data_IF_868164603627
#
_entry.id   IF_868164603627
#
_cell.length_a   1.000
_cell.length_b   1.000
_cell.length_c   1.000
_cell.angle_alpha   90.00
_cell.angle_beta   90.00
_cell.angle_gamma   90.00
#
_symmetry.space_group_name_H-M   'P 1'
#
loop_
_entity.id
_entity.type
_entity.pdbx_description
1 polymer ?
#
# COMPACT_ATOMS: atom_id res chain seq x y z
N UNK A 1 -1.56 -16.36 40.87
CA UNK A 1 -2.04 -15.06 40.85
C UNK A 1 -0.21 -14.22 40.48
N UNK A 2 -0.82 -13.84 39.42
CA UNK A 2 0.44 -13.11 39.20
C UNK A 2 0.81 -11.48 40.23
N UNK A 3 1.97 -11.30 40.35
CA UNK A 3 2.26 -10.72 41.68
C UNK A 3 2.70 -9.34 40.94
N UNK A 4 1.38 -8.68 41.59
CA UNK A 4 1.55 -6.82 41.57
C UNK A 4 -0.06 -6.67 40.55
N UNK A 5 -1.07 -7.36 40.85
CA UNK A 5 -2.42 -7.63 40.21
C UNK A 5 -3.55 -8.55 41.45
N UNK A 6 -4.21 -6.71 41.64
CA UNK A 6 -5.12 -7.02 42.65
C UNK A 6 -6.55 -7.89 42.09
N UNK A 7 -6.37 -7.63 40.99
CA UNK A 7 -7.71 -8.80 40.16
C UNK A 7 -6.76 -10.09 39.50
N UNK A 8 -7.60 -11.40 39.17
CA UNK A 8 -7.12 -12.45 38.14
C UNK A 8 -7.23 -11.58 37.03
N UNK A 9 -6.27 -12.03 36.36
CA UNK A 9 -5.93 -11.39 35.21
C UNK A 9 -6.09 -13.63 34.16
N UNK A 10 -7.04 -12.72 32.89
CA UNK A 10 -7.25 -13.95 32.26
C UNK A 10 -5.80 -14.40 31.22
N UNK A 11 -5.29 -15.07 31.03
CA UNK A 11 -3.86 -15.25 29.92
C UNK A 11 -4.47 -15.53 29.00
N UNK A 12 -4.33 -15.10 27.86
CA UNK A 12 -4.25 -15.47 26.37
C UNK A 12 -3.54 -15.82 26.09
N UNK A 13 -3.60 -17.54 25.21
CA UNK A 13 -2.43 -17.52 24.15
C UNK A 13 -2.48 -17.27 23.08
N UNK A 14 -1.05 -16.76 22.47
CA UNK A 14 -1.04 -16.11 20.76
C UNK A 14 -1.23 -17.18 20.16
N UNK A 15 -1.99 -17.94 19.55
CA UNK A 15 -1.99 -18.77 18.83
C UNK A 15 -1.37 -18.87 17.71
N UNK A 16 -1.02 -17.90 16.59
CA UNK A 16 -0.59 -17.80 15.65
C UNK A 16 -1.01 -16.23 15.11
N UNK A 17 0.03 -15.54 14.43
CA UNK A 17 -0.31 -14.61 13.38
C UNK A 17 -1.77 -14.33 12.81
N UNK A 18 -2.29 -12.85 13.36
CA UNK A 18 -3.45 -12.66 12.85
C UNK A 18 -3.33 -12.37 10.99
N UNK A 19 -4.49 -13.20 10.64
CA UNK A 19 -5.07 -12.89 8.99
C UNK A 19 -4.92 -11.56 8.84
N UNK A 20 -5.13 -10.58 9.66
CA UNK A 20 -5.73 -9.27 9.33
C UNK A 20 -4.32 -8.52 9.63
N UNK A 21 -3.90 -7.86 8.72
CA UNK A 21 -2.42 -6.96 8.65
C UNK A 21 -3.43 -5.61 9.01
N UNK A 22 -4.79 -5.61 9.04
CA UNK A 22 -4.89 -4.00 9.17
C UNK A 22 -6.68 -3.83 10.12
N UNK A 23 -6.54 -3.14 10.70
CA UNK A 23 -8.40 -2.66 11.84
C UNK A 23 -9.26 -2.34 10.39
N UNK A 24 -9.18 -2.33 9.39
CA UNK A 24 -9.89 -2.43 8.26
C UNK A 24 -10.53 -3.40 7.89
N UNK A 25 -9.13 -4.78 7.81
CA UNK A 25 -9.50 -5.97 7.22
C UNK A 25 -10.32 -6.87 8.57
N UNK A 26 -10.12 -6.45 9.45
CA UNK A 26 -10.69 -6.92 10.85
C UNK A 26 -12.24 -6.61 10.87
N UNK A 27 -12.56 -4.94 10.56
CA UNK A 27 -14.00 -4.84 10.15
C UNK A 27 -15.03 -5.11 9.00
N UNK A 28 -14.13 -5.75 8.40
CA UNK A 28 -15.11 -6.22 6.98
C UNK A 28 -16.05 -7.42 7.48
N UNK A 29 -15.37 -8.24 8.69
CA UNK A 29 -16.17 -8.88 9.06
C UNK A 29 -17.02 -9.02 9.68
N UNK A 30 -17.06 -7.70 10.30
CA UNK A 30 -18.22 -6.98 11.54
C UNK A 30 -19.25 -6.38 10.55
N UNK A 31 -18.77 -6.17 9.08
CA UNK A 31 -19.79 -5.27 8.15
C UNK A 31 -19.15 -3.90 8.17
N UNK A 32 -18.74 -3.50 7.37
CA UNK A 32 -18.42 -1.74 6.95
C UNK A 32 -19.78 -1.17 7.05
N UNK A 33 -19.40 0.31 7.66
CA UNK A 33 -20.39 1.32 7.36
C UNK A 33 -20.98 1.69 6.24
N UNK A 34 -21.93 1.94 5.52
CA UNK A 34 -21.71 2.41 4.32
C UNK A 34 -20.86 3.63 3.76
N UNK A 35 -20.53 3.05 2.74
CA UNK A 35 -19.52 4.16 2.20
C UNK A 35 -20.24 5.57 1.33
N UNK A 36 -19.95 6.77 2.00
CA UNK A 36 -19.95 7.91 1.33
C UNK A 36 -19.43 9.23 1.99
N UNK A 37 -19.30 10.17 1.00
CA UNK A 37 -18.93 11.18 1.12
C UNK A 37 -17.79 11.70 0.15
N UNK A 38 -17.17 10.48 -0.12
CA UNK A 38 -15.79 10.82 -0.70
C UNK A 38 -15.77 10.01 -2.50
N UNK A 39 -16.96 10.33 -3.02
CA UNK A 39 -17.38 9.75 -3.73
C UNK A 39 -16.42 10.46 -5.39
N UNK A 40 -16.09 12.45 -4.92
CA UNK A 40 -15.23 12.74 -5.75
C UNK A 40 -13.64 12.15 -5.81
N UNK A 41 -13.04 11.95 -4.78
CA UNK A 41 -11.96 11.34 -4.15
C UNK A 41 -11.93 10.15 -5.14
N UNK A 42 -12.85 9.18 -4.61
CA UNK A 42 -12.92 7.78 -5.79
C UNK A 42 -12.42 7.98 -7.09
N UNK A 43 -13.65 8.85 -7.48
CA UNK A 43 -13.65 9.16 -9.22
C UNK A 43 -12.34 9.89 -9.33
N UNK A 44 -11.55 10.17 -8.51
CA UNK A 44 -9.95 10.74 -9.34
C UNK A 44 -9.27 9.50 -9.43
N UNK A 45 -9.13 8.23 -8.38
CA UNK A 45 -8.40 7.45 -8.39
C UNK A 45 -8.93 6.23 -9.99
N UNK A 46 -10.69 6.33 -10.00
CA UNK A 46 -10.95 6.00 -11.08
C UNK A 46 -10.63 6.29 -12.26
N UNK A 47 -10.52 7.99 -12.35
CA UNK A 47 -9.86 7.94 -13.91
C UNK A 47 -8.67 8.26 -13.63
N UNK A 48 -8.01 8.10 -12.65
CA UNK A 48 -6.32 8.04 -12.96
C UNK A 48 -5.95 6.29 -13.72
N UNK A 49 -6.89 5.47 -12.91
CA UNK A 49 -7.08 4.00 -13.60
C UNK A 49 -6.95 3.96 -15.14
N UNK A 50 -8.60 4.78 -15.22
CA UNK A 50 -8.56 4.86 -16.41
C UNK A 50 -7.54 5.24 -17.74
N UNK A 51 -6.38 6.14 -16.82
CA UNK A 51 -5.39 6.45 -17.91
C UNK A 51 -4.22 5.58 -18.14
N UNK A 52 -4.27 4.59 -16.65
CA UNK A 52 -3.38 3.46 -16.58
C UNK A 52 -3.71 2.71 -18.02
N UNK A 53 -4.79 2.75 -18.00
CA UNK A 53 -5.20 1.04 -18.51
C UNK A 53 -5.34 1.39 -20.48
N UNK A 54 -5.16 3.46 -20.74
CA UNK A 54 -5.07 3.59 -22.08
C UNK A 54 -3.78 3.65 -21.93
N UNK A 55 -2.61 2.73 -21.06
CA UNK A 55 -1.45 3.03 -21.84
C UNK A 55 -0.16 4.45 -21.13
N UNK A 56 -1.30 5.00 -20.48
CA UNK A 56 -0.41 6.41 -19.73
C UNK A 56 -0.02 5.86 -18.31
N UNK A 57 0.98 6.98 -17.55
CA UNK A 57 0.87 6.24 -16.10
C UNK A 57 0.64 7.90 -15.47
N UNK A 58 -0.14 7.30 -14.01
CA UNK A 58 -0.13 8.46 -12.97
C UNK A 58 0.28 8.21 -11.44
N UNK A 59 0.44 9.11 -10.96
CA UNK A 59 0.82 8.85 -9.42
C UNK A 59 -0.30 9.81 -8.60
N UNK A 60 -0.46 9.13 -7.63
CA UNK A 60 -1.78 10.35 -6.66
C UNK A 60 -1.26 9.72 -5.67
N UNK A 61 -1.11 11.07 -5.03
CA UNK A 61 -1.16 10.82 -3.03
C UNK A 61 -2.40 11.31 -2.69
N UNK A 62 -2.64 10.32 -1.79
CA UNK A 62 -3.93 10.71 -0.35
C UNK A 62 -3.14 11.16 0.62
N UNK A 63 -3.23 12.55 1.00
CA UNK A 63 -3.01 13.01 1.96
C UNK A 63 -3.76 13.27 2.85
N UNK A 64 -4.26 13.17 4.16
CA UNK A 64 -4.90 13.30 5.39
C UNK A 64 -4.47 12.81 6.84
N UNK A 65 -5.14 13.47 7.43
CA UNK A 65 -4.84 13.26 8.76
C UNK A 65 -5.15 11.75 9.59
N UNK A 66 -4.91 11.60 10.56
CA UNK A 66 -5.08 9.79 10.67
C UNK A 66 -6.67 9.64 11.23
N UNK A 67 -7.08 8.28 10.24
CA UNK A 67 -9.13 8.27 11.30
C UNK A 67 -9.85 8.50 9.63
N UNK A 68 -9.19 9.91 9.10
CA UNK A 68 -9.62 10.59 8.02
C UNK A 68 -10.59 9.72 6.88
N UNK A 69 -9.96 8.42 6.80
CA UNK A 69 -10.71 7.39 5.87
C UNK A 69 -9.74 7.34 4.76
N UNK A 70 -8.49 7.39 4.78
CA UNK A 70 -7.56 7.20 3.70
C UNK A 70 -7.89 5.66 3.39
N UNK A 71 -7.66 4.82 4.36
CA UNK A 71 -7.45 3.45 4.21
C UNK A 71 -8.87 2.58 3.79
N UNK A 72 -9.92 3.50 4.06
CA UNK A 72 -10.84 3.12 3.97
C UNK A 72 -11.42 3.59 1.80
N UNK A 73 -10.96 4.84 1.74
CA UNK A 73 -11.11 5.13 0.23
C UNK A 73 -10.13 3.81 -0.59
N UNK A 74 -8.98 3.62 -0.13
CA UNK A 74 -8.49 2.57 -0.93
C UNK A 74 -8.59 1.32 -1.34
N UNK A 75 -9.71 0.68 0.22
CA UNK A 75 -10.51 -0.46 0.35
C UNK A 75 -11.82 -0.30 -0.59
N UNK A 76 -12.21 0.56 -0.57
CA UNK A 76 -13.69 1.10 -2.10
C UNK A 76 -12.75 1.01 -3.55
N UNK A 77 -11.65 1.56 -3.88
CA UNK A 77 -11.06 1.78 -4.80
C UNK A 77 -10.47 0.17 -4.98
N UNK A 78 -10.05 -0.70 -4.27
CA UNK A 78 -9.77 -2.29 -4.22
C UNK A 78 -10.80 -2.83 -5.06
N UNK A 79 -11.90 -2.46 -4.72
CA UNK A 79 -13.37 -3.16 -5.08
C UNK A 79 -13.58 -2.77 -6.90
N UNK A 80 -13.26 -1.37 -6.55
CA UNK A 80 -13.32 -0.91 -8.51
C UNK A 80 -12.29 -1.95 -9.32
N UNK A 81 -11.25 -1.99 -8.72
CA UNK A 81 -9.89 -2.84 -9.52
C UNK A 81 -10.53 -4.56 -9.86
N UNK A 82 -11.66 -4.68 -9.30
CA UNK A 82 -12.06 -6.10 -9.03
C UNK A 82 -12.49 -6.14 -10.49
N UNK A 83 -11.90 -7.43 -11.32
CA UNK A 83 -12.45 -7.90 -12.60
C UNK A 83 -12.05 -7.10 -13.69
N UNK A 84 -10.98 -5.79 -13.47
CA UNK A 84 -10.38 -5.08 -14.50
C UNK A 84 -9.13 -5.99 -14.73
N UNK A 85 -8.54 -5.95 -16.04
CA UNK A 85 -7.62 -6.13 -16.60
C UNK A 85 -6.07 -5.28 -15.94
N UNK A 86 -5.99 -5.45 -14.52
CA UNK A 86 -4.83 -4.57 -13.40
C UNK A 86 -4.06 -6.08 -12.89
N UNK A 87 -2.95 -5.85 -12.77
CA UNK A 87 -1.98 -6.31 -11.87
C UNK A 87 -2.08 -5.63 -10.64
N UNK A 88 -2.55 -5.57 -9.47
CA UNK A 88 -2.10 -5.01 -8.12
C UNK A 88 -1.33 -5.35 -7.23
N UNK A 89 -0.41 -4.47 -6.56
CA UNK A 89 0.88 -5.12 -6.13
C UNK A 89 1.04 -3.96 -4.62
N UNK A 90 0.43 -4.55 -3.73
CA UNK A 90 0.72 -3.67 -2.63
C UNK A 90 1.70 -3.82 -1.57
N UNK A 91 1.82 -2.56 -1.07
CA UNK A 91 3.19 -2.32 -0.04
C UNK A 91 2.49 -1.56 1.30
N UNK A 92 3.19 -1.21 2.24
CA UNK A 92 2.84 -1.20 3.79
C UNK A 92 4.15 -0.51 4.27
N UNK A 93 4.21 0.70 4.96
CA UNK A 93 4.95 1.50 5.73
C UNK A 93 4.83 0.82 7.07
N UNK A 94 5.47 1.01 7.78
CA UNK A 94 5.24 0.42 9.29
C UNK A 94 5.91 1.68 10.29
N UNK A 95 5.24 1.95 11.60
CA UNK A 95 6.03 2.68 12.29
C UNK A 95 7.29 1.98 13.01
N UNK A 96 7.13 0.78 12.89
CA UNK A 96 8.40 0.06 13.59
C UNK A 96 9.20 -0.76 12.06
N UNK A 97 8.87 -0.72 10.67
CA UNK A 97 9.18 -0.98 9.58
C UNK A 97 10.18 0.00 9.17
N UNK A 98 10.57 1.12 10.12
CA UNK A 98 11.57 2.01 9.17
C UNK A 98 13.06 1.71 9.09
N UNK A 99 13.15 0.16 9.95
CA UNK A 99 14.46 -0.53 10.52
C UNK A 99 14.99 -1.39 9.06
N UNK A 100 13.90 -2.01 8.12
CA UNK A 100 13.88 -2.50 7.32
C UNK A 100 14.25 -1.92 5.51
N UNK A 101 15.03 -1.36 5.14
CA UNK A 101 14.82 -1.14 3.90
C UNK A 101 14.25 -1.44 2.91
N UNK A 102 13.28 -0.52 2.00
CA UNK A 102 12.63 -1.00 1.16
C UNK A 102 11.34 -1.97 1.62
N UNK A 103 10.99 -1.82 2.76
CA UNK A 103 9.82 -3.00 3.09
C UNK A 103 8.91 -3.11 2.18
N UNK A 104 7.77 -1.55 1.79
CA UNK A 104 5.83 -1.92 1.14
C UNK A 104 7.39 -2.05 -0.31
N UNK A 105 8.03 -2.06 -0.81
CA UNK A 105 8.40 -2.45 -2.12
C UNK A 105 8.70 -4.10 -1.77
N UNK A 106 9.15 -4.48 -0.99
CA UNK A 106 9.45 -6.56 -0.87
C UNK A 106 7.85 -6.52 -0.48
N UNK A 107 7.12 -5.84 -0.06
CA UNK A 107 6.04 -6.50 0.45
C UNK A 107 4.87 -6.33 -1.09
N UNK A 108 5.06 -5.59 -2.21
CA UNK A 108 4.81 -5.32 -3.35
C UNK A 108 5.58 -6.62 -4.27
N UNK A 109 6.61 -6.45 -4.20
CA UNK A 109 7.40 -7.90 -4.94
C UNK A 109 7.02 -9.35 -4.62
N UNK A 110 7.02 -9.72 -3.18
CA UNK A 110 6.10 -11.21 -2.65
C UNK A 110 5.27 -11.09 -3.06
N UNK A 111 4.23 -10.10 -3.27
CA UNK A 111 2.67 -10.17 -2.88
C UNK A 111 2.39 -10.49 -5.16
N UNK A 112 3.09 -9.19 -5.86
CA UNK A 112 3.20 -9.78 -7.42
C UNK A 112 3.73 -11.42 -7.73
N UNK A 113 5.05 -11.70 -7.08
CA UNK A 113 5.55 -13.02 -7.61
C UNK A 113 4.83 -13.56 -6.89
N UNK A 114 3.56 -13.77 -6.12
CA UNK A 114 3.35 -15.12 -5.72
C UNK A 114 3.77 -15.71 -5.14
N UNK A 115 4.95 -15.43 -4.47
CA UNK A 115 5.82 -16.33 -3.39
C UNK A 115 5.13 -16.63 -1.94
N UNK A 116 4.90 -17.91 -2.19
CA UNK A 116 4.31 -18.92 -1.09
C UNK A 116 5.60 -19.50 0.02
N UNK A 117 5.52 -18.80 1.54
CA UNK A 117 6.85 -19.68 2.21
C UNK A 117 6.61 -20.62 2.87
N UNK A 118 6.28 -21.67 1.99
CA UNK A 118 5.90 -23.01 2.60
C UNK A 118 7.21 -24.00 2.94
N UNK A 119 7.86 -23.94 1.42
CA UNK A 119 9.07 -24.15 1.54
C UNK A 119 10.24 -23.33 0.83
N UNK A 120 11.53 -23.22 1.61
CA UNK A 120 12.78 -22.72 1.85
C UNK A 120 13.43 -22.96 0.24
N UNK A 121 13.76 -24.49 0.18
CA UNK A 121 14.39 -25.19 -0.64
C UNK A 121 13.87 -24.57 -2.30
N UNK A 122 12.06 -24.25 -2.11
CA UNK A 122 11.54 -24.26 -3.35
C UNK A 122 11.40 -22.56 -3.84
N UNK A 123 11.78 -21.69 -2.57
CA UNK A 123 11.70 -20.59 -2.61
C UNK A 123 12.45 -19.46 -3.86
N UNK A 124 13.71 -20.04 -3.94
CA UNK A 124 14.34 -19.37 -5.02
C UNK A 124 14.24 -19.79 -6.15
N UNK A 125 13.96 -21.71 -6.91
CA UNK A 125 13.31 -21.57 -7.86
C UNK A 125 11.94 -20.92 -8.55
N UNK A 126 11.28 -20.88 -7.18
CA UNK A 126 9.93 -20.03 -7.73
C UNK A 126 10.19 -18.62 -7.99
N UNK A 127 10.86 -17.88 -7.02
CA UNK A 127 11.07 -16.88 -7.27
C UNK A 127 11.96 -16.47 -8.48
N UNK A 128 12.68 -16.93 -9.33
CA UNK A 128 13.60 -16.89 -10.39
C UNK A 128 12.46 -16.99 -11.68
N UNK A 129 12.04 -18.07 -11.35
CA UNK A 129 10.67 -18.91 -12.71
C UNK A 129 9.98 -17.30 -12.44
N UNK A 130 9.05 -16.88 -11.28
CA UNK A 130 8.15 -15.71 -11.79
C UNK A 130 8.64 -14.65 -12.16
N UNK A 131 10.27 -13.97 -11.97
CA UNK A 131 10.58 -12.90 -12.17
C UNK A 131 11.17 -13.11 -13.76
N UNK A 132 11.53 -14.34 -14.00
CA UNK A 132 11.60 -14.37 -15.36
C UNK A 132 10.26 -14.87 -16.70
N UNK A 133 9.47 -14.94 -15.61
CA UNK A 133 8.39 -15.05 -16.56
C UNK A 133 7.33 -14.01 -16.76
N UNK A 134 8.29 -12.54 -15.93
CA UNK A 134 7.56 -11.08 -16.21
C UNK A 134 8.20 -10.57 -17.29
N UNK A 135 9.67 -10.94 -17.43
CA UNK A 135 10.68 -10.30 -18.39
C UNK A 135 12.18 -11.08 -18.72
N UNK A 136 12.60 -11.93 -19.75
CA UNK A 136 13.54 -12.92 -19.18
C UNK A 136 14.90 -11.79 -19.52
N UNK A 137 14.96 -10.54 -20.08
CA UNK A 137 15.65 -9.59 -19.59
C UNK A 137 15.39 -8.75 -18.13
N UNK A 138 15.06 -9.53 -17.34
CA UNK A 138 15.16 -9.20 -15.58
C UNK A 138 16.43 -9.82 -15.14
N UNK A 139 16.54 -10.90 -15.92
CA UNK A 139 17.69 -12.10 -15.31
C UNK A 139 19.08 -11.42 -14.61
N UNK A 140 19.31 -10.41 -15.26
CA UNK A 140 20.57 -9.55 -14.54
C UNK A 140 20.45 -8.84 -13.41
N UNK A 141 19.27 -8.57 -13.09
CA UNK A 141 18.58 -8.21 -11.70
C UNK A 141 18.14 -9.13 -10.47
N UNK A 142 18.21 -10.19 -10.74
CA UNK A 142 18.22 -11.46 -9.65
C UNK A 142 18.75 -11.95 -8.48
N UNK A 143 20.08 -11.49 -8.82
CA UNK A 143 20.98 -11.07 -7.42
C UNK A 143 20.24 -10.45 -6.66
N UNK A 144 19.61 -8.77 -7.04
CA UNK A 144 19.06 -7.81 -5.95
C UNK A 144 17.60 -8.25 -5.47
N UNK A 145 17.04 -8.80 -6.22
CA UNK A 145 15.48 -9.10 -6.13
C UNK A 145 15.70 -10.48 -4.46
N UNK A 146 16.51 -11.37 -5.10
CA UNK A 146 16.17 -12.18 -4.29
C UNK A 146 17.12 -12.06 -2.92
N UNK A 147 17.95 -10.69 -2.89
CA UNK A 147 18.49 -10.26 -2.00
C UNK A 147 17.56 -9.65 -1.26
N UNK A 148 16.25 -8.91 -1.47
CA UNK A 148 15.37 -7.92 -1.23
C UNK A 148 14.56 -8.67 -0.66
N UNK A 149 13.98 -10.18 -1.01
CA UNK A 149 13.15 -10.92 -0.68
C UNK A 149 13.71 -11.78 0.46
N UNK A 150 15.42 -11.83 0.59
CA UNK A 150 15.87 -12.37 2.15
C UNK A 150 15.98 -13.83 1.80
N UNK A 151 15.78 -14.04 0.36
CA UNK A 151 16.32 -15.73 -0.65
C UNK A 151 17.76 -15.75 -0.45
N UNK A 152 18.60 -16.71 -0.33
CA UNK A 152 19.88 -16.97 0.15
C UNK A 152 20.01 -17.76 -1.56
N UNK A 153 20.99 -17.39 -2.59
CA UNK A 153 21.86 -17.81 -3.55
C UNK A 153 23.27 -18.16 -3.60
N UNK A 154 23.51 -19.00 -4.18
CA UNK A 154 24.94 -19.17 -4.59
C UNK A 154 25.27 -19.12 -5.68
N UNK A 155 24.04 -19.63 -6.52
CA UNK A 155 24.11 -19.29 -7.86
C UNK A 155 23.80 -17.32 -8.55
N UNK A 156 22.56 -17.08 -8.23
CA UNK A 156 22.35 -15.19 -7.70
C UNK A 156 23.14 -14.37 -6.74
N UNK A 157 24.13 -14.84 -5.88
CA UNK A 157 24.63 -13.86 -5.34
C UNK A 157 24.86 -12.70 -5.53
N UNK A 158 25.00 -11.42 -4.71
CA UNK A 158 25.07 -10.21 -4.80
C UNK A 158 26.53 -10.07 -5.08
N UNK A 159 27.23 -9.60 -6.43
CA UNK A 159 27.97 -8.86 -6.74
C UNK A 159 29.35 -8.45 -5.68
N UNK A 160 30.29 -8.91 -5.11
CA UNK A 160 31.33 -8.62 -3.77
C UNK A 160 31.59 -7.43 -3.75
N UNK A 161 31.86 -6.98 -5.52
CA UNK A 161 32.58 -5.37 -5.20
C UNK A 161 31.10 -4.42 -4.84
N UNK A 162 30.07 -4.79 -5.17
CA UNK A 162 28.55 -3.59 -5.10
C UNK A 162 28.71 -3.78 -3.13
N UNK A 163 29.16 -2.23 -2.70
CA UNK A 163 28.75 -2.01 -1.78
C UNK A 163 28.62 -0.56 -1.56
N UNK A 164 27.93 -0.02 -0.15
CA UNK A 164 27.07 1.48 0.01
C UNK A 164 26.15 2.37 -1.26
N UNK A 165 26.83 2.59 -2.08
CA UNK A 165 26.14 3.55 -3.07
C UNK A 165 25.61 3.16 -4.12
N UNK A 166 26.60 1.96 -4.85
CA UNK A 166 26.56 1.25 -5.87
C UNK A 166 25.81 0.34 -5.61
N UNK A 167 25.76 -0.61 -4.79
CA UNK A 167 24.76 -1.36 -4.31
C UNK A 167 23.07 -1.21 -4.20
N UNK A 168 23.20 0.47 -3.64
CA UNK A 168 22.00 1.48 -3.51
C UNK A 168 21.29 1.70 -5.05
N UNK A 169 21.85 2.49 -5.78
CA UNK A 169 21.68 2.25 -7.06
C UNK A 169 21.30 0.84 -8.21
N UNK A 170 21.92 -0.05 -7.87
CA UNK A 170 21.55 -1.34 -8.27
C UNK A 170 20.32 -1.57 -7.80
N UNK A 171 19.88 -1.60 -6.67
CA UNK A 171 18.68 -2.22 -5.73
C UNK A 171 17.25 -1.33 -6.32
N UNK A 172 17.64 0.14 -6.30
CA UNK A 172 16.74 1.29 -7.29
C UNK A 172 16.53 0.88 -8.76
N UNK A 173 17.62 0.25 -9.59
CA UNK A 173 17.48 -0.04 -10.85
C UNK A 173 16.20 -1.23 -11.04
N UNK A 174 17.21 -2.44 -10.19
CA UNK A 174 16.24 -3.72 -9.93
C UNK A 174 14.80 -3.16 -9.87
N UNK A 175 14.49 -2.49 -8.80
CA UNK A 175 12.70 -2.21 -8.56
C UNK A 175 12.33 -1.75 -9.81
N UNK A 176 12.55 -0.49 -10.63
CA UNK A 176 12.50 0.21 -11.20
C UNK A 176 12.02 -0.74 -12.23
N UNK A 177 12.93 -1.32 -12.67
CA UNK A 177 13.03 -2.31 -14.02
C UNK A 177 11.43 -3.19 -13.73
N UNK A 178 11.95 -3.91 -12.50
CA UNK A 178 10.63 -5.05 -12.48
C UNK A 178 9.13 -4.24 -12.15
N UNK A 179 8.90 -3.41 -11.77
CA UNK A 179 7.28 -2.38 -12.09
C UNK A 179 7.39 -2.07 -13.37
N UNK A 180 8.40 -1.48 -14.26
CA UNK A 180 8.00 -1.17 -15.29
C UNK A 180 8.23 -2.36 -16.41
N UNK A 181 8.96 -3.51 -16.33
CA UNK A 181 8.75 -4.68 -16.97
C UNK A 181 7.15 -5.32 -16.73
N UNK A 182 6.69 -5.53 -15.35
CA UNK A 182 5.49 -5.72 -15.21
C UNK A 182 4.35 -5.35 -15.93
N UNK A 183 4.45 -3.58 -15.60
CA UNK A 183 3.45 -2.96 -16.60
C UNK A 183 3.37 -2.95 -18.39
N UNK A 184 4.48 -3.69 -18.80
CA UNK A 184 4.09 -3.61 -20.11
C UNK A 184 3.30 -5.41 -20.41
N UNK A 185 3.33 -5.93 -19.71
CA UNK A 185 2.06 -7.09 -19.91
C UNK A 185 0.82 -6.91 -19.68
N UNK A 186 0.65 -6.02 -18.41
CA UNK A 186 -0.52 -5.76 -17.87
C UNK A 186 -0.79 -4.78 -17.01
N UNK A 187 -1.61 -3.61 -16.66
CA UNK A 187 -1.44 -2.32 -16.54
C UNK A 187 -1.13 -2.65 -15.10
N UNK A 188 -0.08 -1.74 -13.98
CA UNK A 188 0.21 -2.35 -12.64
C UNK A 188 -0.65 -0.91 -11.96
N UNK A 189 -1.55 -1.50 -11.00
CA UNK A 189 -1.88 -0.29 -9.66
C UNK A 189 -0.69 -0.66 -8.96
N UNK A 190 -0.26 -0.06 -8.33
CA UNK A 190 0.97 -0.14 -7.13
C UNK A 190 0.33 0.96 -5.77
N UNK A 191 -0.14 0.27 -4.92
CA UNK A 191 -0.95 0.62 -3.91
C UNK A 191 0.27 0.92 -2.26
N UNK A 192 1.05 1.97 -1.97
CA UNK A 192 1.55 2.43 -0.95
C UNK A 192 0.81 2.72 0.26
N UNK A 193 0.63 2.00 1.78
CA UNK A 193 0.26 2.88 2.52
C UNK A 193 1.14 3.44 3.67
N UNK A 194 0.14 4.26 4.12
CA UNK A 194 1.42 4.84 5.16
C UNK A 194 2.76 4.87 4.99
N UNK A 195 2.73 5.57 4.13
CA UNK A 195 4.08 6.48 3.54
C UNK A 195 4.61 7.39 4.00
N UNK A 196 3.98 8.20 5.49
CA UNK A 196 4.91 8.92 6.22
C UNK A 196 5.47 8.05 7.11
N UNK A 197 6.15 6.81 7.14
CA UNK A 197 6.57 5.88 7.95
C UNK A 197 8.01 5.62 7.10
N UNK A 198 7.81 6.03 5.60
CA UNK A 198 8.72 5.03 4.77
C UNK A 198 10.08 5.47 5.39
N UNK A 199 11.07 4.40 5.28
CA UNK A 199 12.70 4.73 5.02
C UNK A 199 12.97 5.75 4.27
N UNK A 200 14.20 5.85 4.24
CA UNK A 200 15.05 6.76 3.11
C UNK A 200 14.72 6.15 1.81
N UNK A 201 15.37 5.04 1.73
CA UNK A 201 16.10 4.12 0.61
C UNK A 201 14.33 3.57 0.19
N UNK A 202 13.44 3.96 0.70
CA UNK A 202 12.27 3.34 0.04
C UNK A 202 11.58 4.30 -0.81
N UNK A 203 11.91 5.73 -0.07
CA UNK A 203 11.35 7.34 -0.75
C UNK A 203 12.55 7.50 -1.72
N UNK A 204 13.35 7.36 -1.81
CA UNK A 204 14.24 7.54 -2.68
C UNK A 204 14.12 6.40 -4.00
N UNK A 205 13.54 5.03 -4.03
CA UNK A 205 12.90 4.38 -4.80
C UNK A 205 11.74 4.17 -5.39
N UNK A 206 10.51 5.37 -4.36
CA UNK A 206 9.37 5.62 -4.90
C UNK A 206 9.70 7.08 -6.10
N UNK A 207 10.72 8.47 -5.57
CA UNK A 207 11.10 9.06 -6.72
C UNK A 207 11.31 8.71 -7.69
N UNK A 208 12.07 7.89 -8.17
CA UNK A 208 13.02 7.39 -9.15
C UNK A 208 11.79 6.29 -9.79
N UNK A 209 10.56 5.48 -9.51
CA UNK A 209 9.58 4.74 -10.00
C UNK A 209 8.59 6.14 -10.60
N UNK A 210 8.48 7.18 -9.74
CA UNK A 210 7.74 8.04 -10.38
C UNK A 210 7.80 8.47 -11.62
N UNK A 211 9.25 9.04 -11.33
CA UNK A 211 9.70 9.71 -13.07
C UNK A 211 9.48 8.93 -14.06
N UNK A 212 10.02 7.38 -13.94
CA UNK A 212 9.23 7.24 -15.18
C UNK A 212 7.73 6.51 -15.28
N UNK A 213 7.16 6.45 -14.63
CA UNK A 213 5.90 6.49 -14.78
C UNK A 213 5.08 6.89 -15.77
N UNK A 214 5.50 8.24 -16.43
CA UNK A 214 4.47 8.76 -17.37
C UNK A 214 4.58 7.89 -18.79
N UNK A 215 6.21 6.74 -18.66
CA UNK A 215 6.27 6.35 -20.14
C UNK A 215 5.46 4.69 -19.66
N UNK A 216 4.91 4.41 -18.98
CA UNK A 216 4.22 3.42 -18.32
C UNK A 216 3.09 3.04 -18.17
N UNK A 217 1.80 1.84 -18.38
CA UNK A 217 0.26 1.75 -17.86
C UNK A 217 1.02 1.69 -16.46
N UNK A 218 1.23 2.30 -15.54
CA UNK A 218 1.45 2.28 -14.23
C UNK A 218 1.08 3.25 -13.33
N UNK A 219 -0.19 3.12 -12.58
CA UNK A 219 -0.66 3.71 -11.75
C UNK A 219 0.04 3.58 -9.87
N UNK A 220 0.18 4.41 -9.23
CA UNK A 220 0.98 4.54 -7.82
C UNK A 220 0.27 5.27 -7.36
N UNK A 221 -0.37 4.57 -6.01
CA UNK A 221 -0.90 5.47 -5.25
C UNK A 221 -0.12 5.53 -3.99
N UNK A 222 0.03 6.23 -3.10
CA UNK A 222 0.46 6.52 -1.75
C UNK A 222 -0.39 6.90 -1.05
N UNK A 223 -0.28 6.41 0.49
CA UNK A 223 -1.21 7.44 1.31
C UNK A 223 -0.47 7.88 2.60
N UNK A 224 -0.50 9.55 2.74
CA UNK A 224 0.18 9.82 3.84
C UNK A 224 -0.37 10.71 4.99
N UNK A 225 0.37 11.41 5.73
CA UNK A 225 -0.42 12.41 6.66
C UNK A 225 0.11 13.99 5.96
N UNK A 226 -0.81 14.92 6.29
CA UNK A 226 -0.42 15.93 5.61
C UNK A 226 1.78 16.50 6.25
N UNK A 227 1.55 16.08 7.49
CA UNK A 227 3.17 16.31 7.87
C UNK A 227 3.95 15.68 7.36
N UNK A 228 4.18 14.83 6.67
CA UNK A 228 4.63 14.67 5.31
C UNK A 228 4.82 14.65 4.67
N UNK A 229 5.69 16.32 4.16
CA UNK A 229 5.57 16.87 3.31
C UNK A 229 6.48 16.22 1.88
N UNK A 230 6.41 15.01 1.93
CA UNK A 230 7.27 14.76 0.69
C UNK A 230 7.05 15.95 -0.88
N UNK A 231 7.89 16.92 -0.94
CA UNK A 231 7.69 17.36 -2.36
C UNK A 231 7.89 16.65 -3.23
N UNK A 232 7.07 16.53 -3.88
CA UNK A 232 6.78 15.64 -5.40
C UNK A 232 7.07 16.45 -6.28
N UNK A 233 7.22 17.48 -6.21
CA UNK A 233 7.26 18.59 -7.42
C UNK A 233 6.13 18.74 -8.48
N UNK A 234 6.34 20.13 -8.51
CA UNK A 234 5.37 20.12 -10.16
C UNK A 234 5.41 19.36 -11.10
N UNK A 235 5.46 17.63 -11.16
CA UNK A 235 5.56 16.82 -11.99
C UNK A 235 3.72 16.62 -12.55
N UNK A 236 3.68 16.98 -13.99
CA UNK A 236 2.29 16.85 -15.04
C UNK A 236 1.35 15.30 -14.79
N UNK A 237 2.13 14.27 -14.08
CA UNK A 237 1.44 13.20 -13.67
C UNK A 237 0.90 12.85 -12.58
N UNK A 238 0.98 13.85 -11.61
CA UNK A 238 1.08 14.03 -9.99
C UNK A 238 -0.03 14.44 -9.54
N UNK A 239 -0.92 13.77 -9.12
CA UNK A 239 -2.32 14.54 -8.86
C UNK A 239 -2.93 14.07 -6.99
N UNK A 240 -2.40 15.18 -6.47
CA UNK A 240 -2.81 15.05 -4.88
C UNK A 240 -4.05 15.18 -4.75
N UNK A 241 -4.82 14.46 -4.00
CA UNK A 241 -5.75 14.35 -3.05
C UNK A 241 -5.80 14.13 -1.47
N UNK A 242 -6.50 15.58 -1.28
CA UNK A 242 -6.49 15.62 -0.24
C UNK A 242 -7.63 15.44 0.92
N UNK A 243 -7.89 14.68 1.73
CA UNK A 243 -8.90 14.23 2.62
C UNK A 243 -9.05 15.13 4.06
N UNK A 244 -10.08 16.21 4.01
CA UNK A 244 -11.05 16.46 5.12
C UNK A 244 -11.34 15.98 5.97
N UNK A 245 -12.25 16.79 6.94
CA UNK A 245 -13.26 16.40 7.37
C UNK A 245 -14.38 15.70 6.56
N UNK A 246 -15.49 14.56 7.10
CA UNK A 246 -16.42 14.47 6.59
C UNK A 246 -17.31 15.74 6.57
N UNK A 247 -18.26 15.93 5.82
CA UNK A 247 -19.60 16.97 6.14
C UNK A 247 -20.17 16.30 7.32
N UNK A 248 -21.60 17.14 7.44
CA UNK A 248 -22.39 16.81 8.61
C UNK A 248 -23.71 15.69 7.90
N UNK A 249 -23.47 15.70 6.61
CA UNK A 249 -24.78 14.66 5.89
C UNK A 249 -23.97 13.94 5.98
N UNK A 250 -22.79 13.19 5.39
CA UNK A 250 -21.43 12.24 5.56
C UNK A 250 -21.88 11.75 6.33
N UNK A 251 -21.14 12.42 7.57
CA UNK A 251 -21.48 11.80 9.16
C UNK A 251 -22.54 11.34 9.64
N UNK A 252 -23.51 11.89 9.63
CA UNK A 252 -25.11 11.28 9.81
C UNK A 252 -25.27 9.70 9.25
N UNK A 253 -24.88 9.64 8.06
CA UNK A 253 -25.04 8.57 6.91
C UNK A 253 -24.19 7.39 7.73
N UNK A 254 -23.11 7.84 7.63
CA UNK A 254 -21.98 6.58 8.59
C UNK A 254 -22.64 6.41 9.90
N UNK A 255 -22.91 7.36 10.78
CA UNK A 255 -23.87 7.40 12.21
C UNK A 255 -25.08 5.92 11.99
N UNK A 256 -25.73 6.12 11.10
CA UNK A 256 -27.06 5.83 10.65
C UNK A 256 -26.65 4.07 10.53
N UNK A 257 -25.65 3.78 9.70
CA UNK A 257 -25.21 2.92 9.22
C UNK A 257 -24.92 1.90 10.03
N UNK A 258 -24.42 2.58 11.36
CA UNK A 258 -23.15 1.86 12.33
C UNK A 258 -24.38 1.47 13.26
N UNK A 259 -25.06 2.18 13.67
CA UNK A 259 -26.13 2.34 14.67
C UNK A 259 -27.30 1.07 14.01
N UNK A 260 -27.46 0.53 12.89
CA UNK A 260 -28.31 0.03 12.18
C UNK A 260 -29.74 0.86 12.10
N UNK A 261 -29.75 2.20 12.29
CA UNK A 261 -30.92 2.38 12.62
C UNK A 261 -31.71 3.86 11.36
N UNK A 262 -32.51 4.22 10.79
CA UNK A 262 -32.75 5.38 9.79
C UNK A 262 -33.00 6.47 10.70
N UNK A 263 -33.45 6.44 11.59
CA UNK A 263 -33.65 8.01 12.13
C UNK A 263 -32.69 7.83 14.05
N UNK A 264 -31.93 9.19 14.09
CA UNK A 264 -31.31 9.23 15.33
C UNK A 264 -32.11 10.45 16.04
N UNK A 265 -32.03 10.02 17.52
CA UNK A 265 -32.41 11.16 18.54
C UNK A 265 -32.05 12.78 17.90
N UNK A 266 -32.71 13.52 18.42
CA UNK A 266 -32.70 14.69 17.82
C UNK A 266 -31.00 15.54 18.17
N UNK A 267 -30.73 16.05 17.98
CA UNK A 267 -29.29 16.23 18.42
C UNK A 267 -27.97 15.37 18.43
N UNK A 268 -28.26 14.32 18.10
CA UNK A 268 -27.33 12.80 18.26
C UNK A 268 -26.41 13.14 17.24
N UNK A 269 -26.89 13.30 16.38
CA UNK A 269 -25.83 13.20 15.37
C UNK A 269 -24.72 14.31 14.97
N UNK A 270 -25.41 15.48 15.58
CA UNK A 270 -24.78 17.21 15.72
C UNK A 270 -23.98 16.98 16.63
N UNK A 271 -23.90 16.05 17.96
CA UNK A 271 -23.27 16.24 19.42
C UNK A 271 -21.60 14.98 18.62
N UNK A 272 -22.04 14.25 17.82
CA UNK A 272 -21.52 13.23 17.59
C UNK A 272 -19.89 13.54 16.73
N UNK A 273 -20.84 14.65 15.45
CA UNK A 273 -20.02 15.53 14.26
C UNK A 273 -19.38 16.25 15.15
N UNK A 274 -19.69 17.01 16.28
CA UNK A 274 -18.59 18.23 16.85
C UNK A 274 -17.88 17.44 17.42
N UNK A 275 -18.05 16.50 18.13
CA UNK A 275 -17.34 15.78 18.86
C UNK A 275 -15.77 14.87 18.71
N UNK A 276 -16.13 14.36 17.14
CA UNK A 276 -15.53 14.09 16.14
C UNK A 276 -14.78 14.57 15.33
N UNK A 277 -15.08 16.05 15.04
CA UNK A 277 -14.65 16.72 14.09
C UNK A 277 -15.05 16.30 12.55
N UNK A 278 -16.18 15.80 12.95
CA UNK A 278 -15.78 14.85 11.45
C UNK A 278 -15.09 13.38 10.67
N UNK A 279 -14.52 13.26 11.65
CA UNK A 279 -13.89 11.96 11.86
C UNK A 279 -13.88 10.90 12.33
#
# INVERSE_FOLDING_TARGET
MLQGKAQPVTPYRVSRESRYQTRLEAAERSGLTSYTGREKELGILESSLETALDGGGRFVTVVGEAGVGKSRLLHEFRKALAGKPVTVLEGRCELHGSSVPYLPFIQALRHGLRLQIEDPNALEEDAVSAVLDIDPGLEHYLPFYLYLLSIQSDRYAVPKHLEGEDLRFAMLEALAAIFTASSKRESVVLLLEDWHWADEASREALRQLVGMVPAHPLLVVATSRPEDSSDWGVVGHHTPVHLGPLDGSSSLNIIRSALGTKSLPEGLGALIHERTGGN
#
